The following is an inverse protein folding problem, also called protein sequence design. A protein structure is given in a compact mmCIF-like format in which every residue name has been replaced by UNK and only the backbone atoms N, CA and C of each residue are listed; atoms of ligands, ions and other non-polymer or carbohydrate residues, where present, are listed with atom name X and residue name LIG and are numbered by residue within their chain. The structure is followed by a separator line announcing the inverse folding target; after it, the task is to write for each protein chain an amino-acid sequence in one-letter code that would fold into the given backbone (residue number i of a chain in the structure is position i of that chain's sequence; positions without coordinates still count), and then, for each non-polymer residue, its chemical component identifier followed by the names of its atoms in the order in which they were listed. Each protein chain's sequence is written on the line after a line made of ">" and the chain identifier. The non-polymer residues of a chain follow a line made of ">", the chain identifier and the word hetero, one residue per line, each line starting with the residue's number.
data_IF_977246490296
#
_entry.id   IF_977246490296
#
_cell.length_a   1.000
_cell.length_b   1.000
_cell.length_c   1.000
_cell.angle_alpha   90.00
_cell.angle_beta   90.00
_cell.angle_gamma   90.00
#
_symmetry.space_group_name_H-M   'P 1'
#
loop_
_entity.id
_entity.type
_entity.pdbx_description
1 polymer ?
#
# COMPACT_ATOMS: atom_id res chain seq x y z
N UNK A 1 0.16 5.69 3.72
CA UNK A 1 -0.34 7.23 4.15
C UNK A 1 0.39 7.92 3.31
N UNK A 2 -0.25 8.74 2.10
CA UNK A 2 0.41 9.60 1.25
C UNK A 2 0.03 11.00 1.26
N UNK A 3 0.77 11.93 1.09
CA UNK A 3 0.74 13.33 1.29
C UNK A 3 1.00 14.03 -0.11
N UNK A 4 0.01 13.98 -0.96
CA UNK A 4 0.64 14.85 -2.29
C UNK A 4 1.21 15.89 -2.41
N UNK A 5 2.21 16.57 -3.12
CA UNK A 5 2.41 18.10 -3.14
C UNK A 5 1.00 18.61 -3.95
N UNK A 6 0.99 20.03 -3.89
CA UNK A 6 0.19 20.83 -4.15
C UNK A 6 -0.22 21.11 -5.06
N UNK A 7 -1.22 20.72 -5.69
CA UNK A 7 -1.61 20.81 -7.28
C UNK A 7 -1.57 19.42 -8.12
N UNK A 8 -0.70 17.86 -7.39
CA UNK A 8 -0.59 16.37 -7.96
C UNK A 8 -1.42 16.06 -7.64
N UNK A 9 -2.74 16.32 -6.69
CA UNK A 9 -3.46 15.70 -6.29
C UNK A 9 -4.55 14.54 -7.51
N UNK A 10 -4.70 15.10 -8.71
CA UNK A 10 -5.62 14.86 -9.27
C UNK A 10 -4.46 13.27 -10.19
N UNK A 11 -3.54 14.10 -10.59
CA UNK A 11 -2.35 12.95 -11.19
C UNK A 11 -2.21 11.97 -10.00
N UNK A 12 -2.13 11.35 -8.89
CA UNK A 12 -1.61 11.01 -7.36
C UNK A 12 -2.90 10.29 -8.06
N UNK A 13 -4.38 10.34 -7.93
CA UNK A 13 -5.06 9.68 -8.18
C UNK A 13 -5.28 8.99 -9.52
N UNK A 14 -5.26 9.44 -10.35
CA UNK A 14 -5.25 8.62 -11.69
C UNK A 14 -3.99 7.71 -11.95
N UNK A 15 -2.82 7.88 -11.44
CA UNK A 15 -2.14 6.45 -11.47
C UNK A 15 -1.99 5.81 -10.17
N UNK A 16 -2.84 6.23 -9.30
CA UNK A 16 -3.35 5.54 -8.13
C UNK A 16 -4.71 3.98 -8.89
N UNK A 17 -5.27 4.73 -9.39
CA UNK A 17 -6.04 3.95 -10.10
C UNK A 17 -5.94 2.94 -11.14
N UNK A 18 -4.55 3.10 -12.26
CA UNK A 18 -4.46 2.75 -13.04
C UNK A 18 -3.49 1.28 -12.15
N UNK A 19 -2.92 1.69 -11.15
CA UNK A 19 -2.02 0.95 -10.39
C UNK A 19 -2.92 -0.60 -9.35
N UNK A 20 -4.15 0.31 -9.27
CA UNK A 20 -5.03 -0.78 -8.65
C UNK A 20 -6.41 -2.15 -9.60
N UNK A 21 -6.05 -1.46 -10.48
CA UNK A 21 -6.57 -2.43 -11.66
C UNK A 21 -5.06 -3.29 -12.13
N UNK A 22 -4.14 -3.25 -12.32
CA UNK A 22 -3.24 -3.99 -12.15
C UNK A 22 -2.45 -5.06 -11.57
N UNK A 23 -2.45 -4.43 -9.99
CA UNK A 23 -2.73 -5.19 -9.02
C UNK A 23 -3.65 -5.90 -8.71
N UNK A 24 -5.18 -5.45 -9.19
CA UNK A 24 -6.19 -6.53 -9.51
C UNK A 24 -5.82 -7.81 -10.17
N UNK A 25 -5.38 -7.40 -11.28
CA UNK A 25 -5.31 -8.26 -12.20
C UNK A 25 -4.13 -9.64 -12.25
N UNK A 26 -2.85 -9.00 -11.16
CA UNK A 26 -2.34 -9.99 -10.85
C UNK A 26 -1.61 -10.41 -9.59
N UNK A 27 -2.86 -10.29 -9.00
CA UNK A 27 -2.51 -10.24 -7.19
C UNK A 27 -3.20 -10.79 -6.99
N UNK A 28 -3.91 -12.27 -6.52
CA UNK A 28 -4.90 -12.57 -5.92
C UNK A 28 -4.86 -13.11 -4.91
N UNK A 29 -3.66 -12.90 -4.14
CA UNK A 29 -3.27 -12.66 -2.71
C UNK A 29 -4.22 -11.33 -1.90
N UNK A 30 -3.75 -10.58 -2.43
CA UNK A 30 -4.15 -9.51 -2.33
C UNK A 30 -6.04 -9.80 -2.08
N UNK A 31 -6.46 -9.41 -0.81
CA UNK A 31 -7.71 -9.94 -0.61
C UNK A 31 -8.72 -8.40 -0.44
N UNK A 32 -7.61 -7.06 -0.14
CA UNK A 32 -8.38 -5.79 0.12
C UNK A 32 -7.71 -4.79 -0.35
N UNK A 33 -8.05 -3.74 -1.68
CA UNK A 33 -7.04 -3.28 -1.86
C UNK A 33 -7.81 -2.15 -2.18
N UNK A 34 -8.33 -0.72 -1.50
CA UNK A 34 -8.59 0.56 -1.39
C UNK A 34 -8.02 1.78 -1.57
N UNK A 35 -8.03 2.94 -2.20
CA UNK A 35 -7.79 3.95 -1.78
C UNK A 35 -8.46 5.14 -1.66
N UNK A 36 -8.06 5.64 -0.48
CA UNK A 36 -9.24 6.83 0.59
C UNK A 36 -8.86 8.10 0.54
N UNK A 37 -9.06 9.18 0.73
CA UNK A 37 -9.09 10.29 0.49
C UNK A 37 -9.31 11.15 1.59
N UNK A 38 -8.79 11.49 2.52
CA UNK A 38 -8.79 12.45 3.58
C UNK A 38 -10.44 13.59 3.51
N UNK A 39 -11.15 13.65 3.99
CA UNK A 39 -12.11 14.46 3.95
C UNK A 39 -11.76 16.17 4.29
N UNK A 40 -10.51 16.24 5.28
CA UNK A 40 -10.22 17.43 6.01
C UNK A 40 -8.95 17.92 5.14
N UNK A 41 -8.28 16.90 4.43
CA UNK A 41 -7.13 17.25 3.59
C UNK A 41 -6.94 16.84 2.32
N UNK A 42 -7.46 17.45 0.97
CA UNK A 42 -7.99 16.86 -0.18
C UNK A 42 -6.24 16.26 -0.66
N UNK A 43 -5.09 17.10 -0.08
CA UNK A 43 -3.57 16.10 -0.65
C UNK A 43 -3.85 15.26 -0.01
N UNK A 44 -3.79 14.37 1.43
CA UNK A 44 -3.93 13.28 1.82
C UNK A 44 -4.85 12.37 1.19
N UNK A 45 -4.08 11.01 1.19
CA UNK A 45 -4.72 9.37 0.98
C UNK A 45 -3.90 8.32 1.40
N UNK A 46 -4.98 7.47 1.87
CA UNK A 46 -4.26 6.25 2.64
C UNK A 46 -4.55 5.00 1.61
N UNK A 47 -4.00 4.31 1.41
CA UNK A 47 -4.05 3.19 0.72
C UNK A 47 -4.12 1.94 2.21
N UNK A 48 -5.44 1.11 1.83
CA UNK A 48 -5.77 0.05 2.99
C UNK A 48 -5.57 -1.11 2.19
N UNK A 49 -4.77 -2.30 2.61
CA UNK A 49 -4.35 -3.27 1.98
C UNK A 49 -4.32 -4.71 2.94
N UNK A 50 -4.97 -5.27 2.83
CA UNK A 50 -5.42 -6.67 3.31
C UNK A 50 -4.78 -7.74 2.34
N UNK A 51 -3.55 -8.88 2.95
CA UNK A 51 -2.87 -9.75 2.44
C UNK A 51 -3.77 -11.15 2.69
N UNK A 52 -3.39 -12.08 1.91
CA UNK A 52 -3.86 -13.55 2.58
C UNK A 52 -2.55 -14.11 3.32
N UNK A 53 -1.00 -13.46 3.41
CA UNK A 53 -0.29 -14.34 3.78
C UNK A 53 0.86 -12.92 3.49
N UNK A 54 1.74 -13.03 4.51
CA UNK A 54 3.39 -12.55 4.06
C UNK A 54 4.03 -13.32 2.94
N UNK A 55 3.70 -14.15 1.92
CA UNK A 55 3.97 -14.48 1.01
C UNK A 55 3.37 -13.30 -0.08
N UNK A 56 2.04 -13.04 -0.18
CA UNK A 56 1.69 -12.01 -0.76
C UNK A 56 1.72 -10.97 -0.63
N UNK A 57 2.36 -10.30 0.53
CA UNK A 57 2.62 -9.28 1.01
C UNK A 57 4.43 -8.82 -0.18
N UNK A 58 5.61 -10.20 -0.03
CA UNK A 58 6.49 -10.09 -0.49
C UNK A 58 6.16 -10.30 -2.37
N UNK A 59 5.15 -11.00 -2.54
CA UNK A 59 4.76 -10.88 -4.04
C UNK A 59 4.49 -9.45 -4.94
N UNK A 60 3.74 -8.36 -3.89
CA UNK A 60 3.49 -7.35 -4.29
C UNK A 60 4.65 -6.65 -4.16
N UNK A 61 5.41 -6.54 -3.50
CA UNK A 61 6.84 -5.63 -3.24
C UNK A 61 7.79 -6.15 -4.57
N UNK A 62 7.67 -7.14 -4.68
CA UNK A 62 8.14 -7.53 -6.38
C UNK A 62 7.66 -7.43 -7.30
N UNK A 63 6.52 -7.11 -7.60
CA UNK A 63 5.58 -7.08 -8.85
C UNK A 63 5.89 -5.77 -9.37
N UNK A 64 5.94 -6.03 -10.92
CA UNK A 64 6.52 -4.51 -11.76
C UNK A 64 5.38 -3.38 -11.34
N UNK A 65 3.91 -3.31 -11.35
CA UNK A 65 3.17 -2.76 -11.28
C UNK A 65 3.51 -1.86 -10.46
N UNK A 66 3.56 -2.43 -8.77
CA UNK A 66 4.31 -1.57 -7.76
C UNK A 66 4.86 -0.76 -7.74
N UNK A 67 6.44 -1.72 -8.56
CA UNK A 67 7.74 -0.54 -8.84
C UNK A 67 7.37 0.48 -9.50
N UNK A 68 6.48 0.10 -10.44
CA UNK A 68 6.10 1.72 -11.73
C UNK A 68 5.33 2.41 -11.15
N UNK A 69 4.77 1.97 -10.30
CA UNK A 69 3.94 2.92 -9.12
C UNK A 69 4.75 3.82 -8.50
N UNK A 70 5.09 3.17 -8.26
CA UNK A 70 6.36 3.94 -6.89
C UNK A 70 7.23 4.89 -7.70
N UNK A 71 7.68 4.31 -8.88
CA UNK A 71 8.75 5.54 -9.27
C UNK A 71 7.83 6.60 -10.28
N UNK A 72 6.92 6.62 -10.54
CA UNK A 72 5.83 7.56 -11.12
C UNK A 72 5.04 8.64 -10.02
N UNK A 73 4.86 7.86 -8.98
CA UNK A 73 3.81 8.53 -7.75
C UNK A 73 5.22 9.35 -7.06
N UNK A 74 6.18 8.99 -6.53
CA UNK A 74 6.82 8.88 -5.80
C UNK A 74 7.52 10.78 -6.11
N UNK A 75 7.60 11.36 -6.88
CA UNK A 75 8.12 13.06 -7.33
C UNK A 75 6.76 13.78 -6.89
N UNK A 76 5.75 13.24 -7.22
CA UNK A 76 4.47 13.74 -6.79
C UNK A 76 4.13 14.24 -5.23
N UNK A 77 4.62 13.15 -4.51
CA UNK A 77 4.50 13.11 -3.21
C UNK A 77 5.34 13.99 -2.25
N UNK A 78 4.86 14.52 -1.10
CA UNK A 78 5.57 15.23 0.08
C UNK A 78 6.35 14.29 1.10
N UNK A 79 5.17 13.01 1.30
CA UNK A 79 5.76 12.11 1.94
C UNK A 79 4.97 10.74 1.82
N UNK A 80 5.39 9.50 2.34
CA UNK A 80 4.57 8.47 1.87
C UNK A 80 5.48 7.61 3.27
N UNK A 81 4.48 7.02 4.17
CA UNK A 81 4.79 6.20 4.80
C UNK A 81 3.60 4.86 5.01
N UNK A 82 4.28 3.57 5.91
CA UNK A 82 3.65 2.50 6.01
C UNK A 82 3.43 2.05 7.06
N UNK A 83 2.10 1.72 7.70
CA UNK A 83 2.12 0.79 8.49
C UNK A 83 1.69 -0.58 8.59
N UNK A 84 2.34 -1.39 9.18
CA UNK A 84 2.11 -2.97 9.07
C UNK A 84 1.11 -2.99 10.31
N UNK A 85 0.30 -4.10 9.71
CA UNK A 85 -0.90 -4.86 11.12
C UNK A 85 -0.57 -6.55 11.18
N UNK A 86 -0.39 -6.83 11.97
CA UNK A 86 -0.75 -8.30 11.88
C UNK A 86 0.80 -8.97 12.39
N UNK A 87 0.75 -10.57 11.91
CA UNK A 87 1.34 -11.14 11.96
C UNK A 87 2.76 -11.11 10.87
N UNK A 88 3.31 -10.37 10.30
CA UNK A 88 4.24 -10.30 9.04
C UNK A 88 5.41 -10.53 9.33
N UNK A 89 6.22 -11.50 8.30
CA UNK A 89 7.34 -12.02 8.13
C UNK A 89 8.58 -10.84 8.28
N UNK A 90 9.31 -11.07 9.18
CA UNK A 90 10.60 -10.55 9.20
C UNK A 90 11.52 -9.90 7.85
N UNK A 91 11.15 -10.98 7.12
CA UNK A 91 12.01 -11.00 5.53
C UNK A 91 10.95 -9.66 4.62
N UNK A 92 9.60 -9.72 5.10
CA UNK A 92 8.54 -8.68 4.25
C UNK A 92 8.84 -7.50 5.19
N UNK A 93 8.97 -7.45 6.38
CA UNK A 93 9.25 -6.20 7.47
C UNK A 93 10.67 -5.49 6.93
N UNK A 94 11.85 -6.38 6.45
CA UNK A 94 13.14 -5.78 6.30
C UNK A 94 13.05 -5.55 4.41
N UNK A 95 12.41 -5.81 3.68
CA UNK A 95 12.26 -5.84 2.69
C UNK A 95 11.87 -4.32 2.15
N UNK A 96 10.53 -4.04 3.38
CA UNK A 96 9.86 -2.65 3.16
C UNK A 96 10.86 -1.21 3.96
N UNK A 97 11.83 -1.56 5.02
CA UNK A 97 12.64 -0.92 4.97
C UNK A 97 13.90 -0.52 4.43
N UNK A 98 14.24 -1.64 3.33
CA UNK A 98 15.46 -1.56 2.59
C UNK A 98 14.59 -0.21 1.20
N UNK A 99 13.80 0.29 1.24
CA UNK A 99 13.40 1.02 0.04
C UNK A 99 13.48 2.33 0.64
N UNK A 100 13.62 2.73 1.86
CA UNK A 100 13.78 3.41 2.70
C UNK A 100 12.77 4.17 2.87
N UNK A 101 11.03 3.43 2.62
CA UNK A 101 9.76 4.10 3.27
C UNK A 101 9.43 3.63 4.69
N UNK A 102 10.02 4.90 5.44
CA UNK A 102 9.01 5.10 6.90
C UNK A 102 8.20 3.46 7.58
N UNK A 103 8.43 2.71 8.08
CA UNK A 103 7.63 1.62 8.11
C UNK A 103 8.01 1.27 9.90
N UNK A 104 6.38 0.91 10.11
CA UNK A 104 6.09 1.16 11.99
C UNK A 104 5.29 -0.05 11.67
N UNK A 105 5.94 -1.41 12.38
CA UNK A 105 5.21 -2.75 12.54
C UNK A 105 4.37 -2.31 13.89
N UNK A 106 2.87 -2.96 13.90
CA UNK A 106 2.35 -2.84 15.06
C UNK A 106 1.64 -4.83 14.96
N UNK A 107 2.15 -5.40 15.95
CA UNK A 107 1.57 -6.54 16.04
C UNK A 107 0.44 -6.67 17.01
N UNK A 108 -0.18 -7.90 16.34
CA UNK A 108 -1.76 -8.23 16.76
C UNK A 108 -1.57 -8.57 17.80
N UNK A 109 -2.12 -8.19 19.16
CA UNK A 109 -1.59 -8.59 20.61
C UNK A 109 -3.52 -9.56 20.95
N UNK A 110 -4.25 -9.32 20.29
CA UNK A 110 -5.42 -10.18 19.72
C UNK A 110 -6.84 -9.83 18.83
N UNK A 111 -6.97 -10.74 18.16
CA UNK A 111 -8.50 -10.27 17.34
C UNK A 111 -8.44 -11.11 16.23
N UNK A 112 -9.33 -11.37 15.40
CA UNK A 112 -9.51 -12.05 14.19
C UNK A 112 -9.84 -11.39 13.45
N UNK A 113 -9.49 -12.19 11.70
CA UNK A 113 -10.37 -11.75 10.70
C UNK A 113 -11.20 -13.09 10.16
N UNK A 114 -12.65 -12.57 9.64
CA UNK A 114 -13.02 -13.44 9.12
C UNK A 114 -12.76 -13.78 7.66
N UNK A 115 -13.26 -14.55 7.43
CA UNK A 115 -12.80 -14.68 5.39
C UNK A 115 -13.88 -13.72 4.87
N UNK A 116 -13.00 -13.18 4.04
CA UNK A 116 -13.31 -11.88 3.10
C UNK A 116 -13.95 -12.97 1.77
N UNK A 117 -13.25 -13.99 1.62
CA UNK A 117 -14.58 -14.71 0.55
C UNK A 117 -15.66 -15.25 0.60
N UNK A 118 -16.49 -14.90 -0.52
CA UNK A 118 -17.99 -15.54 0.24
C UNK A 118 -18.22 -17.28 0.17
#
# INVERSE_FOLDING_TARGET
>A
RMQSKLESANDVVELSGLADKAVKASEPGMLLHTFEQDPHDPLRFVWTEVYADSAALIFHLENPPLQNYLSEVSPLLDSFTVELYGSVSEEAVQMLRATGTPTTHYETKFGYVRSLTP
#
